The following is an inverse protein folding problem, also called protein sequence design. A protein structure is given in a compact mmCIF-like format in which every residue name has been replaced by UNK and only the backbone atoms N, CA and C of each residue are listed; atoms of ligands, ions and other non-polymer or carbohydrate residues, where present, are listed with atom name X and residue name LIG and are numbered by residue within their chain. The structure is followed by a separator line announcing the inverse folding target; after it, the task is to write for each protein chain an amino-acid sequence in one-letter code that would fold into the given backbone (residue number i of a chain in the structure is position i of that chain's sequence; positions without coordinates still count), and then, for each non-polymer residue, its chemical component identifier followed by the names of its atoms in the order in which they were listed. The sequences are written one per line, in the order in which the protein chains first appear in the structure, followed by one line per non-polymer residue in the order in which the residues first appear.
data_IF_470786488374
#
_entry.id   IF_470786488374
#
_cell.length_a   1.000
_cell.length_b   1.000
_cell.length_c   1.000
_cell.angle_alpha   90.00
_cell.angle_beta   90.00
_cell.angle_gamma   90.00
#
_symmetry.space_group_name_H-M   'P 1'
#
loop_
_entity.id
_entity.type
_entity.pdbx_description
1 polymer ?
#
# COMPACT_ATOMS: atom_id res chain seq x y z
N UNK A 1 11.36 -3.89 0.86
CA UNK A 1 10.85 -2.51 0.48
C UNK A 1 9.79 -2.98 -0.78
N UNK A 2 9.27 -1.97 -1.04
CA UNK A 2 8.16 -2.19 -2.75
C UNK A 2 9.17 -2.02 -3.80
N UNK A 3 9.83 -2.80 -4.47
CA UNK A 3 10.68 -2.74 -5.28
C UNK A 3 9.78 -2.23 -6.27
N UNK A 4 10.81 -1.83 -7.71
CA UNK A 4 10.14 -1.35 -9.09
C UNK A 4 9.51 -2.40 -9.44
N UNK A 5 9.89 -3.70 -9.42
CA UNK A 5 9.45 -4.98 -10.50
C UNK A 5 8.45 -5.25 -9.60
N UNK A 6 8.21 -5.54 -8.61
CA UNK A 6 6.66 -6.11 -8.01
C UNK A 6 5.39 -4.95 -8.47
N UNK A 7 5.71 -3.74 -8.33
CA UNK A 7 5.08 -2.25 -8.97
C UNK A 7 4.47 -2.81 -10.22
N UNK A 8 5.66 -3.07 -10.84
CA UNK A 8 5.56 -3.04 -12.76
C UNK A 8 4.49 -4.76 -12.99
N UNK A 9 4.94 -5.30 -11.91
CA UNK A 9 3.59 -6.98 -12.03
C UNK A 9 2.57 -6.51 -11.48
N UNK A 10 2.37 -5.78 -10.65
CA UNK A 10 1.21 -5.25 -10.28
C UNK A 10 0.16 -4.39 -11.22
N UNK A 11 0.89 -3.25 -12.18
CA UNK A 11 0.36 -2.45 -13.25
C UNK A 11 0.09 -3.35 -14.37
N UNK A 12 0.87 -4.68 -14.71
CA UNK A 12 0.78 -5.36 -15.72
C UNK A 12 -0.42 -5.83 -15.67
N UNK A 13 -0.71 -6.85 -14.22
CA UNK A 13 -2.56 -7.42 -13.87
C UNK A 13 -3.26 -6.72 -14.49
N UNK A 14 -3.00 -4.91 -13.87
CA UNK A 14 -4.39 -4.03 -14.84
C UNK A 14 -4.27 -3.60 -15.56
N UNK A 15 -3.52 -4.37 -17.05
CA UNK A 15 -3.64 -4.07 -18.38
C UNK A 15 -2.58 -2.92 -18.74
N UNK A 16 -1.78 -1.93 -17.73
CA UNK A 16 -1.01 -0.81 -18.06
C UNK A 16 0.23 -0.93 -18.98
N UNK A 17 0.37 -0.80 -20.09
CA UNK A 17 1.44 -1.14 -20.90
C UNK A 17 2.56 -0.02 -20.89
N UNK A 18 3.04 1.37 -20.45
CA UNK A 18 4.01 2.08 -20.44
C UNK A 18 3.71 2.52 -18.75
N UNK A 19 4.70 2.56 -18.24
CA UNK A 19 4.80 3.35 -17.05
C UNK A 19 5.86 4.72 -16.63
N UNK A 20 4.99 6.07 -16.06
CA UNK A 20 6.08 6.96 -16.21
C UNK A 20 7.14 6.28 -14.84
N UNK A 21 8.52 7.08 -14.91
CA UNK A 21 8.90 6.84 -14.05
C UNK A 21 8.57 7.41 -12.47
N UNK A 22 7.73 8.58 -12.43
CA UNK A 22 7.23 9.56 -10.73
C UNK A 22 6.57 8.10 -10.53
N UNK A 23 5.89 7.16 -11.61
CA UNK A 23 4.52 6.25 -10.25
C UNK A 23 5.35 5.70 -9.77
N UNK A 24 6.64 5.17 -9.56
CA UNK A 24 6.99 4.26 -8.77
C UNK A 24 7.10 4.92 -7.52
N UNK A 25 7.13 5.84 -7.03
CA UNK A 25 7.12 6.78 -5.74
C UNK A 25 5.60 7.20 -5.55
N UNK A 26 4.82 7.27 -6.27
CA UNK A 26 3.68 7.81 -6.01
C UNK A 26 2.68 6.89 -5.64
N UNK A 27 3.34 5.29 -6.14
CA UNK A 27 2.77 4.17 -6.06
C UNK A 27 2.77 3.53 -4.63
N UNK A 28 4.09 4.03 -4.29
CA UNK A 28 4.48 4.13 -2.93
C UNK A 28 3.68 4.99 -1.53
N UNK A 29 3.64 5.98 -1.74
CA UNK A 29 3.35 6.91 -0.72
C UNK A 29 1.72 6.81 -0.80
N UNK A 30 0.85 6.13 -1.86
CA UNK A 30 -0.18 5.62 -2.10
C UNK A 30 -0.29 4.38 -1.22
N UNK A 31 0.52 3.65 -1.46
CA UNK A 31 -0.13 2.33 -0.42
C UNK A 31 0.31 2.48 1.23
N UNK A 32 1.50 3.36 1.69
CA UNK A 32 1.61 3.86 2.59
C UNK A 32 0.36 5.07 3.33
N UNK A 33 -0.02 5.56 2.96
CA UNK A 33 -1.08 6.28 3.63
C UNK A 33 -2.36 5.49 3.52
N UNK A 34 -2.98 4.91 2.51
CA UNK A 34 -4.02 3.55 2.48
C UNK A 34 -3.48 2.41 3.70
N UNK A 35 -2.08 2.00 4.31
CA UNK A 35 -2.26 1.48 5.26
C UNK A 35 -2.20 2.33 6.45
N UNK A 36 -1.58 3.19 6.83
CA UNK A 36 -1.20 4.08 7.57
C UNK A 36 -3.38 4.41 8.41
N UNK A 37 -3.99 4.27 7.46
CA UNK A 37 -5.66 4.71 7.72
C UNK A 37 -6.14 3.36 8.41
N UNK A 38 -6.11 2.14 7.62
CA UNK A 38 -6.15 0.99 7.74
C UNK A 38 -5.69 0.22 9.15
N UNK A 39 -4.37 0.68 9.44
CA UNK A 39 -3.93 0.01 10.85
C UNK A 39 -4.23 0.90 11.81
N UNK A 40 -4.75 2.57 11.86
CA UNK A 40 -5.14 3.01 12.99
C UNK A 40 -6.52 2.64 12.86
N UNK A 41 -7.45 2.85 12.37
CA UNK A 41 -8.71 1.73 12.91
C UNK A 41 -8.71 0.14 13.23
N UNK A 42 -7.80 -0.08 12.74
CA UNK A 42 -7.67 -1.63 13.23
C UNK A 42 -7.24 -1.76 14.72
N UNK A 43 -6.26 -0.43 14.80
CA UNK A 43 -5.41 -0.70 16.47
C UNK A 43 -6.56 -0.24 17.37
N UNK A 44 -7.61 0.79 17.00
CA UNK A 44 -8.84 1.12 17.67
C UNK A 44 -9.22 -0.06 18.23
N UNK A 45 -10.20 -0.93 17.46
CA UNK A 45 -10.61 -1.59 17.46
C UNK A 45 -9.46 -3.15 18.56
N UNK A 46 -8.72 -2.99 18.55
CA UNK A 46 -8.14 -3.82 19.77
C UNK A 46 -7.88 -3.53 20.41
N UNK A 47 -7.55 -2.41 20.76
CA UNK A 47 -7.41 -1.64 22.29
C UNK A 47 -8.53 -1.20 22.64
N UNK A 48 -10.02 -1.11 22.25
CA UNK A 48 -11.32 -1.01 22.62
C UNK A 48 -11.25 -2.62 23.10
N UNK A 49 -11.03 -3.48 22.47
CA UNK A 49 -10.94 -5.16 23.31
C UNK A 49 -10.02 -5.57 24.25
N UNK A 50 -9.38 -4.55 24.35
CA UNK A 50 -7.78 -4.33 25.71
C UNK A 50 -7.45 -6.20 24.62
N UNK A 51 -7.23 -6.43 23.83
CA UNK A 51 -6.57 -7.28 23.16
C UNK A 51 -5.15 -6.77 22.57
N UNK A 52 -4.40 -7.99 22.61
CA UNK A 52 -3.01 -7.58 21.86
C UNK A 52 -2.28 -8.33 20.84
N UNK A 53 -3.82 -8.79 19.92
CA UNK A 53 -3.50 -9.36 18.66
C UNK A 53 -4.42 -9.40 18.13
#
# INVERSE_FOLDING_TARGET
GITKPAIRRLARRGGVKRISSMMYEETRNVLRAFLEHVVRDSVTYTEHARRKT
#
